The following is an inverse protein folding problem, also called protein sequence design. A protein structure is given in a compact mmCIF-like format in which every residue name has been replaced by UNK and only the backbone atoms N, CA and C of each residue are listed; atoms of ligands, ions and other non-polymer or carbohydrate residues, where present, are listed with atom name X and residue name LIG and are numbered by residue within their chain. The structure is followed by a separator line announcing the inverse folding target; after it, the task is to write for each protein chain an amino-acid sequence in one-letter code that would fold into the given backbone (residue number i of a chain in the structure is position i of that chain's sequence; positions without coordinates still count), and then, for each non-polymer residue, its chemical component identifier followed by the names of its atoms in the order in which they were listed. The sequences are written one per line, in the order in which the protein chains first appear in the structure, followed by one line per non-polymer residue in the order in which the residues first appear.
data_IF_179012165790
#
_entry.id   IF_179012165790
#
_cell.length_a   1.000
_cell.length_b   1.000
_cell.length_c   1.000
_cell.angle_alpha   90.00
_cell.angle_beta   90.00
_cell.angle_gamma   90.00
#
_symmetry.space_group_name_H-M   'P 1'
#
loop_
_entity.id
_entity.type
_entity.pdbx_description
1 polymer ?
#
# COMPACT_ATOMS: atom_id res chain seq x y z
N UNK A 1 -21.54 -19.59 -17.32
CA UNK A 1 -21.65 -21.47 -16.83
C UNK A 1 -21.21 -21.82 -18.17
N UNK A 2 -19.75 -22.49 -17.93
CA UNK A 2 -19.08 -23.45 -18.77
C UNK A 2 -20.03 -24.50 -18.61
N UNK A 3 -19.84 -24.59 -19.39
CA UNK A 3 -20.90 -26.07 -20.28
C UNK A 3 -20.37 -26.88 -19.41
N UNK A 4 -21.22 -28.14 -18.80
CA UNK A 4 -20.56 -29.23 -17.92
C UNK A 4 -20.53 -30.60 -18.71
N UNK A 5 -20.31 -29.98 -20.58
CA UNK A 5 -19.79 -31.19 -21.17
C UNK A 5 -18.31 -30.63 -21.20
N UNK A 6 -17.89 -29.33 -20.75
CA UNK A 6 -16.61 -28.89 -20.75
C UNK A 6 -16.06 -29.26 -19.38
N UNK A 7 -16.63 -29.15 -18.15
CA UNK A 7 -15.78 -29.80 -17.14
C UNK A 7 -16.12 -31.44 -16.86
N UNK A 8 -17.20 -32.11 -18.29
CA UNK A 8 -16.94 -33.58 -17.98
C UNK A 8 -15.76 -33.66 -18.90
N UNK A 9 -15.13 -32.83 -19.92
CA UNK A 9 -14.14 -33.64 -20.49
C UNK A 9 -12.79 -33.13 -19.75
N UNK A 10 -12.62 -32.15 -18.81
CA UNK A 10 -11.84 -32.35 -18.48
C UNK A 10 -11.42 -32.88 -17.41
N UNK A 11 -12.12 -33.01 -16.57
CA UNK A 11 -12.15 -34.29 -15.39
C UNK A 11 -11.72 -35.41 -15.72
N UNK A 12 -12.19 -35.84 -17.24
CA UNK A 12 -11.84 -37.33 -18.11
C UNK A 12 -10.29 -37.18 -18.24
N UNK A 13 -9.72 -35.99 -18.80
CA UNK A 13 -8.51 -35.70 -18.70
C UNK A 13 -7.79 -36.07 -18.23
N UNK A 14 -8.12 -35.16 -16.90
CA UNK A 14 -7.16 -35.21 -15.82
C UNK A 14 -7.37 -36.61 -15.40
N UNK A 15 -8.59 -37.14 -15.16
CA UNK A 15 -8.38 -38.82 -14.61
C UNK A 15 -7.01 -40.02 -15.77
N UNK A 16 -7.56 -39.84 -16.55
CA UNK A 16 -6.91 -40.44 -18.12
C UNK A 16 -5.52 -40.47 -17.76
N UNK A 17 -5.14 -38.69 -17.67
CA UNK A 17 -3.95 -38.45 -17.56
C UNK A 17 -3.49 -38.79 -16.45
N UNK A 18 -3.72 -39.41 -14.68
CA UNK A 18 -3.25 -40.01 -13.86
C UNK A 18 -3.27 -41.14 -13.72
N UNK A 19 -4.22 -41.76 -14.61
CA UNK A 19 -4.46 -43.38 -14.73
C UNK A 19 -3.34 -43.73 -15.58
N UNK A 20 -3.07 -42.99 -16.73
CA UNK A 20 -1.96 -43.50 -17.73
C UNK A 20 -0.28 -43.44 -17.30
N UNK A 21 -0.20 -42.28 -16.38
CA UNK A 21 0.75 -42.00 -15.22
C UNK A 21 1.20 -42.98 -14.95
N UNK A 22 -0.14 -43.47 -13.82
CA UNK A 22 0.47 -44.83 -13.06
C UNK A 22 0.36 -45.93 -13.35
N UNK A 23 -0.51 -45.99 -14.46
CA UNK A 23 0.18 -47.88 -15.66
C UNK A 23 1.80 -47.35 -16.07
N UNK A 24 2.23 -46.18 -16.43
CA UNK A 24 3.58 -46.59 -17.20
C UNK A 24 4.72 -46.52 -16.21
N UNK A 25 4.21 -45.57 -14.99
CA UNK A 25 5.37 -46.13 -13.71
C UNK A 25 5.19 -47.63 -13.18
N UNK A 26 3.86 -47.95 -13.07
CA UNK A 26 4.28 -49.36 -12.69
C UNK A 26 4.56 -50.13 -13.87
N UNK A 27 4.77 -50.25 -14.64
CA UNK A 27 5.53 -51.22 -15.77
C UNK A 27 6.79 -50.79 -15.81
N UNK A 28 7.34 -49.62 -15.32
CA UNK A 28 9.11 -49.16 -15.25
C UNK A 28 9.27 -49.04 -13.89
N UNK A 29 8.86 -49.72 -13.07
CA UNK A 29 8.84 -49.76 -11.57
C UNK A 29 10.16 -50.73 -11.39
N UNK A 30 10.13 -51.93 -11.78
CA UNK A 30 11.43 -52.61 -11.48
C UNK A 30 12.12 -52.42 -12.35
N UNK A 31 12.54 -51.34 -12.76
CA UNK A 31 14.25 -50.94 -13.79
C UNK A 31 14.12 -49.55 -13.08
N UNK A 32 13.07 -48.84 -12.54
CA UNK A 32 13.42 -47.51 -11.56
C UNK A 32 14.22 -48.00 -10.31
N UNK A 33 13.75 -49.15 -10.04
CA UNK A 33 13.87 -49.48 -8.57
C UNK A 33 15.34 -49.62 -8.79
N UNK A 34 15.55 -50.78 -9.82
CA UNK A 34 17.03 -51.63 -9.70
C UNK A 34 18.25 -50.26 -10.29
N UNK A 35 17.80 -49.51 -10.88
CA UNK A 35 18.61 -48.25 -11.21
C UNK A 35 19.10 -47.64 -9.77
N UNK A 36 18.00 -47.04 -8.92
CA UNK A 36 17.75 -46.67 -7.59
C UNK A 36 18.92 -47.06 -6.80
N UNK A 37 18.52 -48.59 -6.67
CA UNK A 37 19.77 -49.55 -5.89
C UNK A 37 20.92 -49.39 -6.11
N UNK A 38 21.51 -49.59 -7.57
CA UNK A 38 22.48 -49.83 -8.20
C UNK A 38 23.08 -48.54 -7.88
N UNK A 39 22.77 -47.69 -8.28
CA UNK A 39 23.08 -45.97 -8.18
C UNK A 39 22.55 -44.89 -6.91
N UNK A 40 22.73 -45.51 -5.95
CA UNK A 40 21.69 -45.30 -4.46
C UNK A 40 22.86 -44.13 -4.51
N UNK A 41 23.83 -43.62 -4.39
CA UNK A 41 24.45 -42.07 -4.12
C UNK A 41 24.25 -40.78 -5.21
N UNK A 42 23.90 -41.66 -6.21
CA UNK A 42 23.25 -40.73 -7.58
C UNK A 42 21.68 -40.39 -7.21
N UNK A 43 20.88 -41.76 -7.20
CA UNK A 43 19.85 -41.07 -6.47
C UNK A 43 19.67 -40.13 -5.43
N UNK A 44 20.17 -40.39 -3.93
CA UNK A 44 20.32 -39.89 -3.04
C UNK A 44 20.71 -38.47 -3.14
N UNK A 45 21.78 -37.99 -3.98
CA UNK A 45 22.24 -37.04 -4.29
C UNK A 45 21.23 -36.00 -4.90
N UNK A 46 20.33 -35.85 -5.74
CA UNK A 46 18.86 -35.50 -6.28
C UNK A 46 17.76 -35.06 -4.91
N UNK A 47 17.69 -35.40 -3.95
CA UNK A 47 17.15 -34.90 -2.62
C UNK A 47 17.78 -33.93 -2.00
N UNK A 48 18.72 -34.40 -1.52
CA UNK A 48 19.77 -33.97 -0.94
C UNK A 48 20.43 -32.30 -2.04
N UNK A 49 20.62 -32.00 -2.95
CA UNK A 49 20.80 -30.69 -3.92
C UNK A 49 19.61 -30.24 -3.17
N UNK A 50 18.10 -30.69 -3.20
CA UNK A 50 17.21 -30.21 -3.10
C UNK A 50 16.69 -29.60 -1.78
N UNK A 51 17.58 -30.40 -0.96
CA UNK A 51 17.00 -29.61 0.27
C UNK A 51 17.81 -28.62 0.56
N UNK A 52 19.24 -28.55 -0.11
CA UNK A 52 20.46 -27.67 0.52
C UNK A 52 20.04 -26.94 -0.69
N UNK A 53 19.44 -26.40 -1.54
CA UNK A 53 18.47 -25.28 -2.23
C UNK A 53 17.64 -24.65 -1.46
N UNK A 54 16.88 -25.55 -1.34
CA UNK A 54 16.15 -24.97 -0.26
C UNK A 54 16.37 -24.26 0.89
N UNK A 55 17.02 -24.96 1.57
CA UNK A 55 17.85 -24.44 2.78
C UNK A 55 18.18 -22.71 2.54
N UNK A 56 19.21 -22.29 1.36
CA UNK A 56 19.71 -21.42 1.13
C UNK A 56 18.56 -20.08 1.15
N UNK A 57 17.64 -21.12 -0.04
CA UNK A 57 16.29 -19.90 -0.37
C UNK A 57 15.53 -19.60 0.79
N UNK A 58 15.52 -20.68 2.10
CA UNK A 58 15.02 -20.27 3.05
C UNK A 58 15.68 -18.98 3.99
N UNK A 59 17.12 -18.97 4.33
CA UNK A 59 17.78 -18.20 4.68
C UNK A 59 18.06 -17.01 4.15
N UNK A 60 17.78 -16.57 2.96
CA UNK A 60 17.77 -15.33 2.03
C UNK A 60 16.02 -14.69 1.57
N UNK A 61 15.15 -15.74 2.08
CA UNK A 61 13.90 -15.43 2.28
C UNK A 61 13.63 -14.24 3.45
N UNK A 62 13.45 -13.28 3.05
CA UNK A 62 13.01 -12.63 4.76
C UNK A 62 12.25 -12.94 5.52
N UNK A 63 12.25 -12.82 6.74
CA UNK A 63 11.24 -13.60 8.00
C UNK A 63 10.19 -11.84 7.92
N UNK A 64 9.20 -11.77 7.31
CA UNK A 64 8.15 -11.03 7.74
C UNK A 64 7.25 -11.80 8.43
N UNK A 65 6.74 -11.58 9.65
CA UNK A 65 5.18 -12.25 10.74
C UNK A 65 3.80 -12.24 9.63
N UNK A 66 4.10 -10.72 9.08
CA UNK A 66 2.79 -10.33 8.11
C UNK A 66 3.59 -9.44 7.22
N UNK A 67 2.88 -9.47 5.93
CA UNK A 67 3.50 -8.61 5.13
C UNK A 67 2.88 -7.50 5.04
N UNK A 68 4.09 -5.92 5.13
CA UNK A 68 3.50 -4.66 5.72
C UNK A 68 2.34 -4.32 4.49
N UNK A 69 1.22 -4.37 5.22
CA UNK A 69 0.00 -3.80 4.53
C UNK A 69 0.09 -2.73 4.05
N UNK A 70 -0.32 -2.03 2.95
CA UNK A 70 -0.24 -0.49 2.83
C UNK A 70 -2.13 -0.13 2.99
N UNK A 71 -2.01 0.24 3.97
CA UNK A 71 -3.69 0.22 4.30
C UNK A 71 -4.22 1.74 3.79
N UNK A 72 -3.17 2.63 3.49
CA UNK A 72 -3.54 4.06 2.92
C UNK A 72 -3.86 4.90 4.10
N UNK A 73 -3.06 4.94 5.36
CA UNK A 73 -3.44 5.33 6.34
C UNK A 73 -2.63 5.05 7.40
N UNK A 74 -2.08 6.53 8.03
CA UNK A 74 -0.89 6.02 9.07
C UNK A 74 -1.96 6.50 10.92
N UNK A 75 -1.32 5.77 11.82
CA UNK A 75 -1.63 6.20 13.00
C UNK A 75 -0.38 6.83 13.67
N UNK A 76 -0.76 8.37 14.38
CA UNK A 76 0.57 8.80 14.86
C UNK A 76 -0.26 8.47 16.32
N UNK A 77 0.38 8.44 17.08
CA UNK A 77 0.15 8.41 18.39
C UNK A 77 1.55 9.14 19.60
N UNK A 78 1.78 10.74 19.37
CA UNK A 78 2.37 11.23 20.18
C UNK A 78 2.20 11.29 22.00
N UNK A 79 2.93 11.29 22.87
CA UNK A 79 2.43 11.71 23.71
C UNK A 79 2.50 12.78 24.23
N UNK A 80 2.03 14.16 25.00
CA UNK A 80 2.47 15.31 25.54
C UNK A 80 3.03 15.44 26.79
N UNK A 81 2.94 16.29 27.94
CA UNK A 81 3.98 15.96 29.54
C UNK A 81 2.47 15.60 30.30
N UNK A 82 2.85 14.70 31.40
CA UNK A 82 1.87 14.26 31.84
C UNK A 82 0.74 14.90 32.60
N UNK A 83 1.55 16.21 32.82
CA UNK A 83 0.96 17.23 33.82
C UNK A 83 -0.02 18.26 33.14
N UNK A 84 -0.02 17.69 31.72
CA UNK A 84 -0.96 18.98 30.64
C UNK A 84 -1.78 18.59 30.79
N UNK A 85 -3.05 19.85 31.50
CA UNK A 85 -4.42 19.82 31.21
C UNK A 85 -5.17 19.41 30.34
N UNK A 86 -6.55 19.55 30.55
CA UNK A 86 -7.67 19.32 29.15
C UNK A 86 -6.94 20.19 28.00
N UNK A 87 -7.45 21.32 28.39
CA UNK A 87 -7.41 22.76 27.56
C UNK A 87 -6.29 22.72 26.87
N UNK A 88 -5.07 22.61 27.45
CA UNK A 88 -3.14 22.43 26.99
C UNK A 88 -3.26 21.19 25.78
N UNK A 89 -3.67 20.04 25.98
CA UNK A 89 -3.80 18.92 25.64
C UNK A 89 -5.23 19.11 24.31
N UNK A 90 -6.16 19.95 24.30
CA UNK A 90 -6.95 20.01 23.26
C UNK A 90 -6.53 21.14 22.56
N UNK A 91 -5.62 21.89 22.94
CA UNK A 91 -4.66 22.91 21.80
C UNK A 91 -3.66 22.43 21.05
N UNK A 92 -3.11 20.97 21.84
CA UNK A 92 -1.87 20.50 21.17
C UNK A 92 -2.60 19.65 20.45
N UNK A 93 -3.87 19.03 20.21
CA UNK A 93 -4.09 18.60 19.28
C UNK A 93 -4.53 18.91 18.23
N UNK A 94 -4.92 20.07 18.44
CA UNK A 94 -5.57 21.01 17.36
C UNK A 94 -4.82 21.45 16.51
N UNK A 95 -3.54 21.55 17.44
CA UNK A 95 -2.59 22.14 16.43
C UNK A 95 -1.65 20.88 15.46
N UNK A 96 -1.26 19.30 16.24
CA UNK A 96 -0.82 18.65 15.25
C UNK A 96 -1.63 18.21 14.09
N UNK A 97 -3.31 18.61 14.31
CA UNK A 97 -4.42 17.89 13.45
C UNK A 97 -4.45 19.20 12.27
N UNK A 98 -4.17 20.48 12.62
CA UNK A 98 -3.72 21.36 11.18
C UNK A 98 -2.21 21.29 10.55
N UNK A 99 -1.28 21.00 11.42
CA UNK A 99 -0.40 20.89 10.93
C UNK A 99 -0.12 19.83 10.11
N UNK A 100 -0.77 18.58 10.43
CA UNK A 100 -0.50 17.82 9.41
C UNK A 100 -1.76 17.74 8.23
N UNK A 101 -2.66 18.77 8.27
CA UNK A 101 -3.19 18.90 7.18
C UNK A 101 -3.09 20.01 6.31
N UNK A 102 -1.89 20.75 6.29
CA UNK A 102 -1.10 21.31 5.73
C UNK A 102 -0.54 20.38 4.72
N UNK A 103 0.02 19.36 4.32
CA UNK A 103 0.01 18.45 3.68
C UNK A 103 -0.43 17.74 2.60
N UNK A 104 -0.10 18.16 1.29
CA UNK A 104 -0.87 17.94 0.22
C UNK A 104 -1.42 16.67 -0.17
N UNK A 105 -0.67 15.55 0.43
CA UNK A 105 -0.94 14.45 -0.06
C UNK A 105 -2.28 13.80 1.25
N UNK A 106 -1.95 14.50 2.35
CA UNK A 106 -3.22 14.25 3.07
C UNK A 106 -4.62 14.34 2.59
N UNK A 107 -5.59 13.29 3.15
CA UNK A 107 -7.13 13.39 2.24
C UNK A 107 -7.50 13.79 4.08
N UNK A 108 -7.10 13.38 5.18
CA UNK A 108 -7.92 13.28 6.34
C UNK A 108 -7.44 13.04 7.38
N UNK A 109 -7.13 14.02 8.55
CA UNK A 109 -6.85 13.61 9.86
C UNK A 109 -8.01 14.07 10.78
N UNK A 110 -8.07 13.12 11.22
CA UNK A 110 -8.82 12.98 13.20
C UNK A 110 -7.97 12.73 14.00
N UNK A 111 -7.90 13.28 15.06
CA UNK A 111 -7.10 13.15 16.37
C UNK A 111 -8.08 12.97 17.72
N UNK A 112 -7.72 12.09 18.40
CA UNK A 112 -8.45 11.89 19.26
C UNK A 112 -6.96 11.99 20.71
N UNK A 113 -7.60 12.18 21.67
CA UNK A 113 -7.05 12.90 23.40
C UNK A 113 -7.47 12.15 24.06
N UNK A 114 -6.63 10.88 24.91
CA UNK A 114 -7.01 10.17 25.90
C UNK A 114 -7.99 9.32 25.42
N UNK A 115 -8.63 8.59 26.40
CA UNK A 115 -9.56 7.18 26.89
C UNK A 115 -11.19 7.58 26.06
N UNK A 116 -11.63 6.57 24.94
CA UNK A 116 -12.88 6.53 24.97
C UNK A 116 -14.02 6.12 25.71
N UNK A 117 -15.19 5.94 25.87
CA UNK A 117 -15.66 5.10 26.74
C UNK A 117 -15.85 3.95 26.61
N UNK A 118 -14.49 2.97 26.79
CA UNK A 118 -14.39 1.53 26.94
C UNK A 118 -13.29 1.09 28.02
N UNK A 119 -13.85 -0.07 28.48
CA UNK A 119 -12.84 -0.45 29.34
C UNK A 119 -11.69 -1.27 29.17
N UNK A 120 -11.56 -0.80 27.65
CA UNK A 120 -10.39 -1.69 26.68
C UNK A 120 -9.38 -0.55 26.43
N UNK A 121 -10.00 0.37 26.66
CA UNK A 121 -8.81 1.59 26.57
C UNK A 121 -8.05 1.78 27.35
N UNK A 122 -6.74 1.63 27.59
CA UNK A 122 -6.07 2.19 29.15
C UNK A 122 -5.40 3.80 28.66
N UNK A 123 -5.55 4.34 27.58
CA UNK A 123 -5.01 6.19 26.89
C UNK A 123 -4.95 6.98 28.19
N UNK A 124 -3.83 7.35 28.72
CA UNK A 124 -4.47 8.96 29.31
C UNK A 124 -4.33 9.82 28.82
N UNK A 125 -5.04 10.95 29.39
CA UNK A 125 -5.29 11.88 28.55
C UNK A 125 -4.45 13.08 27.79
N UNK A 126 -2.84 12.66 28.32
CA UNK A 126 -1.44 13.35 27.97
C UNK A 126 -1.40 11.81 25.81
N UNK A 127 -1.80 11.22 25.92
CA UNK A 127 -1.96 10.12 25.07
C UNK A 127 -2.70 10.94 23.81
N UNK A 128 -2.34 11.26 22.64
CA UNK A 128 -2.77 11.13 21.49
C UNK A 128 -2.88 9.95 20.05
N UNK A 129 -3.69 9.94 19.32
CA UNK A 129 -3.82 8.78 18.89
C UNK A 129 -4.81 9.58 17.26
N UNK A 130 -3.98 10.04 16.28
CA UNK A 130 -4.43 10.68 15.06
C UNK A 130 -4.43 9.65 14.13
N UNK A 131 -5.59 9.52 13.51
CA UNK A 131 -5.93 8.54 12.49
C UNK A 131 -5.79 9.73 11.03
N UNK A 132 -4.52 9.46 10.33
CA UNK A 132 -4.26 10.38 9.23
C UNK A 132 -4.26 9.04 8.11
N UNK A 133 -5.07 9.83 6.71
CA UNK A 133 -5.52 9.34 5.92
C UNK A 133 -5.02 9.86 4.61
N UNK A 134 -3.92 9.24 3.49
CA UNK A 134 -2.85 9.89 2.61
C UNK A 134 -3.76 9.48 1.04
N UNK A 135 -3.62 9.98 0.52
CA UNK A 135 -4.50 9.75 -1.16
C UNK A 135 -3.61 8.87 -1.68
N UNK A 136 -3.94 8.33 -2.74
CA UNK A 136 -3.16 7.32 -3.34
C UNK A 136 -2.18 7.86 -4.14
N UNK A 137 -1.18 7.63 -4.70
CA UNK A 137 -0.30 8.05 -5.89
C UNK A 137 -1.13 8.97 -6.85
N UNK A 138 -1.65 8.18 -7.69
CA UNK A 138 -2.48 7.96 -8.91
C UNK A 138 -4.28 8.45 -8.65
N UNK A 139 -4.67 9.36 -9.28
CA UNK A 139 -6.00 9.06 -9.29
C UNK A 139 -6.48 7.92 -9.80
N UNK A 140 -7.68 7.85 -9.05
CA UNK A 140 -8.64 6.39 -9.63
C UNK A 140 -9.95 6.36 -9.28
N UNK A 141 -10.35 5.87 -9.80
CA UNK A 141 -11.84 5.32 -10.20
C UNK A 141 -12.57 4.92 -9.42
N UNK A 142 -13.95 4.94 -9.49
CA UNK A 142 -14.99 4.42 -8.24
C UNK A 142 -14.44 3.15 -7.91
N UNK A 143 -13.70 2.57 -8.90
CA UNK A 143 -13.58 0.98 -8.88
C UNK A 143 -12.32 0.55 -8.51
N UNK A 144 -11.60 1.63 -8.37
CA UNK A 144 -10.03 1.30 -7.72
C UNK A 144 -9.36 1.09 -8.75
N UNK A 145 -9.76 1.62 -10.06
CA UNK A 145 -8.63 1.76 -10.84
C UNK A 145 -7.89 2.76 -11.70
N UNK A 146 -6.66 2.76 -11.78
CA UNK A 146 -5.84 3.99 -12.58
C UNK A 146 -6.58 4.73 -13.53
N UNK A 147 -7.15 5.85 -13.88
CA UNK A 147 -8.02 6.53 -14.81
C UNK A 147 -7.13 7.71 -15.76
N UNK A 148 -7.16 7.35 -16.83
CA UNK A 148 -6.12 8.44 -17.66
C UNK A 148 -6.90 9.68 -18.20
N UNK A 149 -6.66 11.00 -18.06
CA UNK A 149 -7.37 11.94 -18.45
C UNK A 149 -6.53 13.00 -19.61
N UNK A 150 -7.31 13.86 -20.03
CA UNK A 150 -6.95 14.73 -21.17
C UNK A 150 -6.01 15.71 -20.73
N UNK A 151 -4.53 15.41 -21.34
CA UNK A 151 -3.90 16.66 -21.74
C UNK A 151 -3.83 17.53 -23.14
N UNK A 152 -3.44 18.81 -22.79
CA UNK A 152 -3.17 19.19 -24.00
C UNK A 152 -1.68 19.38 -24.43
N UNK A 153 -1.20 20.28 -25.60
CA UNK A 153 -0.01 20.13 -26.42
C UNK A 153 1.00 20.04 -25.46
N UNK A 154 0.83 20.84 -24.32
CA UNK A 154 1.84 21.88 -23.00
C UNK A 154 2.14 20.59 -22.35
N UNK A 155 1.54 19.50 -22.07
CA UNK A 155 1.48 18.39 -20.87
C UNK A 155 0.74 18.83 -19.89
N UNK A 156 -0.37 20.00 -19.90
CA UNK A 156 -1.15 20.23 -18.83
C UNK A 156 -2.34 19.69 -18.57
N UNK A 157 -3.25 19.51 -17.61
CA UNK A 157 -4.53 18.32 -17.46
C UNK A 157 -5.45 19.34 -17.77
N UNK A 158 -6.56 18.99 -18.55
CA UNK A 158 -7.90 20.12 -18.99
C UNK A 158 -8.78 19.64 -18.04
N UNK A 159 -9.35 20.39 -17.79
CA UNK A 159 -10.57 20.47 -17.13
C UNK A 159 -12.24 20.62 -17.72
N UNK A 160 -12.77 19.79 -17.06
CA UNK A 160 -14.28 20.51 -17.90
C UNK A 160 -14.99 21.64 -17.79
N UNK A 161 -13.99 22.27 -16.96
CA UNK A 161 -14.42 23.90 -17.19
C UNK A 161 -13.34 24.84 -18.21
N UNK A 162 -12.43 24.21 -18.53
CA UNK A 162 -11.76 24.10 -19.86
C UNK A 162 -10.35 25.19 -19.06
N UNK A 163 -10.35 24.99 -17.70
CA UNK A 163 -9.34 25.84 -16.90
C UNK A 163 -8.05 24.11 -17.18
N UNK A 164 -7.00 24.95 -16.96
CA UNK A 164 -5.63 23.91 -17.17
C UNK A 164 -5.32 23.50 -15.55
N UNK A 165 -4.34 22.49 -15.59
CA UNK A 165 -4.00 22.08 -14.25
C UNK A 165 -2.55 21.42 -14.34
N UNK A 166 -1.38 21.84 -13.61
CA UNK A 166 0.03 21.95 -13.58
C UNK A 166 0.11 19.77 -13.40
N UNK A 167 0.64 19.07 -14.20
CA UNK A 167 0.64 17.80 -14.21
C UNK A 167 1.84 17.86 -12.58
N UNK A 168 2.03 17.44 -11.76
CA UNK A 168 3.00 17.78 -10.81
C UNK A 168 4.24 16.98 -10.99
N UNK A 169 3.91 15.79 -12.33
CA UNK A 169 5.03 15.06 -12.65
C UNK A 169 5.85 15.69 -13.97
N UNK A 170 5.26 16.61 -14.53
CA UNK A 170 5.93 17.54 -15.76
C UNK A 170 6.47 18.75 -15.13
N UNK A 171 7.80 18.81 -15.76
CA UNK A 171 8.58 20.01 -15.95
C UNK A 171 7.64 20.56 -16.77
N UNK A 172 6.69 21.90 -16.40
CA UNK A 172 5.49 22.63 -17.34
C UNK A 172 6.81 23.30 -17.81
N UNK A 173 7.16 23.64 -19.40
CA UNK A 173 7.80 24.57 -20.08
C UNK A 173 7.53 25.77 -19.80
N UNK A 174 8.83 26.32 -19.26
CA UNK A 174 8.63 27.89 -18.39
C UNK A 174 8.63 29.04 -19.45
N UNK A 175 8.22 28.63 -20.71
CA UNK A 175 8.05 29.69 -21.82
C UNK A 175 6.18 29.47 -22.13
N UNK A 176 5.88 28.81 -21.02
CA UNK A 176 4.25 29.19 -21.04
C UNK A 176 3.19 30.18 -20.72
N UNK A 177 3.24 31.03 -21.06
CA UNK A 177 2.68 32.28 -20.52
C UNK A 177 1.46 31.84 -20.17
N UNK A 178 0.96 31.33 -19.28
CA UNK A 178 -0.54 31.33 -19.02
C UNK A 178 -0.70 32.31 -17.35
N UNK A 179 -1.77 32.81 -17.40
CA UNK A 179 -2.48 33.53 -17.22
C UNK A 179 -2.70 32.55 -15.40
N UNK A 180 -2.87 33.60 -14.31
CA UNK A 180 -3.06 32.84 -13.20
C UNK A 180 -4.59 32.48 -13.14
N UNK A 181 -5.71 33.10 -13.63
CA UNK A 181 -6.65 32.94 -13.70
C UNK A 181 -7.50 31.37 -14.81
N UNK A 182 -6.20 31.18 -15.65
CA UNK A 182 -6.12 29.68 -16.81
C UNK A 182 -6.09 28.39 -15.51
N UNK A 183 -5.38 28.53 -14.55
CA UNK A 183 -4.77 27.60 -13.91
C UNK A 183 -5.20 27.46 -12.67
N UNK A 184 -5.30 25.97 -12.38
CA UNK A 184 -6.28 25.42 -10.92
C UNK A 184 -5.39 24.89 -10.11
N UNK A 185 -5.13 24.96 -9.07
CA UNK A 185 -4.63 24.24 -8.00
C UNK A 185 -4.58 22.96 -7.15
N UNK A 186 -5.93 23.05 -7.17
CA UNK A 186 -6.69 22.11 -6.49
C UNK A 186 -7.79 21.28 -7.55
N UNK A 187 -7.62 20.22 -7.76
CA UNK A 187 -8.74 19.19 -8.51
C UNK A 187 -9.36 17.54 -8.34
N UNK A 188 -10.38 18.00 -8.28
CA UNK A 188 -11.19 16.29 -7.73
C UNK A 188 -11.45 15.64 -9.17
N UNK A 189 -11.37 15.06 -8.92
CA UNK A 189 -11.73 13.56 -9.97
C UNK A 189 -12.68 13.95 -11.35
N UNK A 190 -14.20 14.18 -10.45
CA UNK A 190 -15.10 15.38 -11.05
C UNK A 190 -14.81 16.08 -12.42
N UNK A 191 -13.71 16.73 -11.99
CA UNK A 191 -13.48 18.18 -13.08
C UNK A 191 -12.69 17.60 -14.45
N UNK A 192 -12.08 16.40 -14.34
CA UNK A 192 -10.88 16.04 -15.05
C UNK A 192 -11.38 15.28 -16.13
N UNK A 193 -11.30 15.44 -17.20
CA UNK A 193 -11.76 15.14 -18.28
C UNK A 193 -11.31 13.43 -18.47
N UNK A 194 -11.78 12.35 -18.48
CA UNK A 194 -11.39 11.37 -18.80
C UNK A 194 -11.11 11.10 -20.21
N UNK A 195 -9.80 10.27 -20.73
CA UNK A 195 -9.09 10.40 -21.86
C UNK A 195 -8.32 8.95 -22.32
N UNK A 196 -8.82 7.91 -22.45
CA UNK A 196 -7.50 6.57 -22.85
C UNK A 196 -6.15 6.99 -23.84
N UNK A 197 -6.01 8.14 -24.09
CA UNK A 197 -4.96 8.37 -24.86
C UNK A 197 -3.81 9.39 -24.05
N UNK A 198 -5.13 9.86 -22.90
CA UNK A 198 -4.21 10.78 -22.10
C UNK A 198 -2.86 9.79 -20.79
N UNK A 199 -3.03 11.19 -19.68
CA UNK A 199 -2.06 11.10 -18.68
C UNK A 199 -2.49 10.32 -17.66
N UNK A 200 -1.97 9.21 -16.51
CA UNK A 200 -2.27 9.48 -14.96
C UNK A 200 -1.96 10.50 -14.22
N UNK A 201 -3.16 11.06 -14.18
CA UNK A 201 -3.02 12.38 -12.59
C UNK A 201 -2.45 11.60 -11.28
N UNK A 202 -1.25 12.35 -11.05
CA UNK A 202 -0.79 12.12 -9.78
C UNK A 202 -0.92 12.81 -8.61
N UNK A 203 -1.50 12.34 -7.91
CA UNK A 203 -1.53 13.09 -6.71
C UNK A 203 -0.87 13.33 -5.40
N UNK A 204 0.64 12.94 -5.53
CA UNK A 204 1.41 13.32 -4.80
C UNK A 204 2.46 14.07 -5.49
N UNK A 205 3.05 15.37 -4.83
CA UNK A 205 4.34 16.02 -5.10
C UNK A 205 5.38 15.34 -5.51
N UNK A 206 6.22 16.03 -6.96
CA UNK A 206 7.51 15.06 -7.10
C UNK A 206 8.20 14.75 -6.46
N UNK A 207 8.89 15.37 -4.97
CA UNK A 207 9.64 14.80 -4.30
C UNK A 207 9.46 13.62 -3.51
N UNK A 208 8.03 13.53 -3.25
CA UNK A 208 7.14 11.62 -2.68
C UNK A 208 7.33 10.71 -3.52
N UNK A 209 7.96 9.98 -3.47
CA UNK A 209 7.95 8.63 -3.82
C UNK A 209 7.15 7.21 -3.13
N UNK A 210 7.19 7.24 -2.21
CA UNK A 210 6.68 6.39 -0.93
C UNK A 210 5.95 6.99 -0.15
N UNK A 211 5.31 5.62 0.53
CA UNK A 211 4.80 6.40 1.81
C UNK A 211 5.70 6.92 2.86
N UNK A 212 6.51 5.92 2.71
CA UNK A 212 7.68 6.72 4.16
C UNK A 212 8.10 7.75 4.07
N UNK A 213 7.94 8.73 3.09
CA UNK A 213 8.06 9.49 2.71
C UNK A 213 7.19 10.63 2.99
N UNK A 214 5.59 10.26 2.68
CA UNK A 214 4.85 10.90 3.75
C UNK A 214 4.73 10.80 4.90
N UNK A 215 5.40 9.71 6.02
CA UNK A 215 5.80 9.50 7.23
C UNK A 215 6.61 10.77 7.62
N UNK A 216 7.64 10.25 6.74
CA UNK A 216 8.81 11.66 6.84
C UNK A 216 8.50 12.69 7.12
N UNK A 217 7.51 13.37 6.34
CA UNK A 217 6.70 14.65 5.94
C UNK A 217 5.64 15.34 7.23
N UNK A 218 5.07 13.99 8.08
CA UNK A 218 4.11 13.77 9.21
C UNK A 218 5.63 14.01 9.76
N UNK A 219 6.16 13.53 10.73
CA UNK A 219 7.17 13.84 11.68
C UNK A 219 7.34 14.74 11.54
N UNK A 220 7.91 15.62 10.62
CA UNK A 220 8.33 17.35 10.12
C UNK A 220 7.38 18.23 10.84
N UNK A 221 6.68 18.24 10.70
CA UNK A 221 5.36 18.98 10.62
C UNK A 221 5.00 18.87 12.30
N UNK A 222 4.96 17.45 12.59
CA UNK A 222 4.20 17.54 14.17
C UNK A 222 5.56 18.20 15.47
N UNK A 223 6.52 18.09 14.74
CA UNK A 223 7.67 18.44 16.06
C UNK A 223 7.05 19.83 16.82
N UNK A 224 6.74 19.54 17.75
CA UNK A 224 5.87 20.94 18.32
C UNK A 224 6.99 20.52 20.18
N UNK A 225 7.06 21.70 20.80
CA UNK A 225 7.81 21.42 21.68
C UNK A 225 6.97 20.83 23.10
N UNK A 226 7.24 19.90 23.95
CA UNK A 226 6.33 19.25 24.82
C UNK A 226 5.65 17.96 24.07
N UNK A 227 5.97 17.69 22.76
CA UNK A 227 5.45 16.19 22.54
C UNK A 227 6.99 15.20 22.30
N UNK A 228 6.53 14.08 22.47
CA UNK A 228 7.33 12.96 22.23
C UNK A 228 6.80 12.56 20.57
N UNK A 229 8.15 12.15 19.82
CA UNK A 229 7.93 11.94 18.67
C UNK A 229 7.39 10.69 18.33
N UNK A 230 6.62 10.23 17.86
CA UNK A 230 6.00 8.58 17.35
C UNK A 230 6.60 7.83 16.47
N UNK A 231 6.53 6.36 16.85
CA UNK A 231 6.85 5.86 15.63
C UNK A 231 5.66 5.61 14.65
N UNK A 232 6.59 5.02 13.48
CA UNK A 232 5.31 4.80 12.36
C UNK A 232 4.39 3.50 12.70
N UNK A 233 3.15 3.73 12.72
CA UNK A 233 1.96 2.60 12.84
C UNK A 233 0.68 2.49 12.19
N UNK A 234 0.76 1.56 11.59
CA UNK A 234 -0.61 1.66 11.33
C UNK A 234 -1.86 0.87 11.80
N UNK A 235 -3.15 1.80 11.65
CA UNK A 235 -4.43 1.24 12.30
C UNK A 235 -4.43 -0.52 12.27
N UNK A 236 -5.10 -0.70 11.35
CA UNK A 236 -5.23 -2.35 11.62
C UNK A 236 -4.04 -3.09 12.28
N UNK A 237 -2.65 -2.72 11.27
CA UNK A 237 -1.36 -4.20 12.46
C UNK A 237 -1.57 -3.37 13.48
N UNK A 238 -1.39 -2.08 14.38
CA UNK A 238 -1.34 -1.88 15.62
C UNK A 238 -2.64 -2.74 16.10
N UNK A 239 -3.73 -2.72 15.90
CA UNK A 239 -4.90 -3.36 16.64
C UNK A 239 -4.35 -4.83 16.61
N UNK A 240 -4.05 -5.62 15.40
CA UNK A 240 -3.85 -7.17 15.33
C UNK A 240 -2.85 -8.01 16.80
N UNK A 241 -1.82 -6.72 16.64
CA UNK A 241 -0.83 -6.94 18.13
C UNK A 241 -1.11 -6.51 18.99
N UNK A 242 -2.07 -5.92 19.61
CA UNK A 242 -2.84 -5.83 20.69
C UNK A 242 -3.87 -6.88 21.09
N UNK A 243 -4.21 -7.73 19.87
CA UNK A 243 -5.24 -8.90 20.33
C UNK A 243 -4.30 -10.04 20.52
N UNK A 244 -2.98 -10.01 20.67
CA UNK A 244 -2.49 -11.65 20.43
C UNK A 244 -1.40 -11.37 22.21
#
# INVERSE_FOLDING_TARGET
DRSIAMNLIFVSIVCFGLLGTFWVFRKYYTRILRWALRNKFLFLSMPTVIIIFGVLIMQNTGKEFMPSLNEGSFLLMPTSLPHAGVEENKRILQQLDMAVATIPEIKTVVGKSGRTESALDPAPLSMYENVIQYKSEYMMNLEGKRERYKINDDGLFVLKNNKLVINPNNEVDNDANYEASQLQTTVTRNELIVDDDGEYYRNWRPDIESPDDIWNEIVRVTKLPGITSAPKLQPIETRQVMLQ
#
